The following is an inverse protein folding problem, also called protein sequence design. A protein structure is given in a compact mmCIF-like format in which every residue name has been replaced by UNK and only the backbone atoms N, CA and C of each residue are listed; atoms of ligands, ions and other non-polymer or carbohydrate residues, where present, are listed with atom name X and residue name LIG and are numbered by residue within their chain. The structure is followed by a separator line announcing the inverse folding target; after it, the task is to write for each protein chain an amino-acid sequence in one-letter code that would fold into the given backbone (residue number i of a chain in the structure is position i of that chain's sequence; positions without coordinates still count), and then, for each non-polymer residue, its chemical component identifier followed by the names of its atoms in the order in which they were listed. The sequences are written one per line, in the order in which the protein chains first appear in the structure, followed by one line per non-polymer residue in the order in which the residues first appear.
data_IF_021684535913
#
_entry.id   IF_021684535913
#
_cell.length_a   1.000
_cell.length_b   1.000
_cell.length_c   1.000
_cell.angle_alpha   90.00
_cell.angle_beta   90.00
_cell.angle_gamma   90.00
#
_symmetry.space_group_name_H-M   'P 1'
#
loop_
_entity.id
_entity.type
_entity.pdbx_description
1 polymer ?
#
# COMPACT_ATOMS: atom_id res chain seq x y z
N UNK A 1 0.67 -28.90 84.86
CA UNK A 1 -0.30 -30.32 84.79
C UNK A 1 -1.00 -30.92 83.75
N UNK A 2 -0.24 -32.25 83.63
CA UNK A 2 -0.23 -33.25 82.70
C UNK A 2 -1.10 -33.92 82.00
N UNK A 3 -1.92 -34.58 81.20
CA UNK A 3 -2.94 -35.41 80.90
C UNK A 3 -2.44 -36.70 80.76
N UNK A 4 -3.14 -37.44 81.13
CA UNK A 4 -2.66 -38.72 81.22
C UNK A 4 -3.36 -39.41 79.75
N UNK A 5 -2.66 -39.87 79.10
CA UNK A 5 -2.97 -40.20 77.49
C UNK A 5 -3.99 -41.49 77.56
N UNK A 6 -3.52 -42.60 78.31
CA UNK A 6 -4.38 -43.55 78.53
C UNK A 6 -5.88 -44.12 79.13
N UNK A 7 -5.62 -42.82 80.24
CA UNK A 7 -7.17 -42.60 80.97
C UNK A 7 -7.78 -40.98 81.31
N UNK A 8 -6.86 -40.21 80.30
CA UNK A 8 -7.54 -38.53 80.30
C UNK A 8 -7.70 -38.08 81.50
N UNK A 9 -7.44 -38.08 82.90
CA UNK A 9 -7.12 -37.45 83.97
C UNK A 9 -5.91 -36.93 83.68
N UNK A 10 -6.28 -36.05 84.76
CA UNK A 10 -5.04 -34.64 84.61
C UNK A 10 -4.12 -35.21 86.14
N UNK A 11 -2.98 -34.90 85.58
CA UNK A 11 -2.09 -35.41 86.85
C UNK A 11 -0.68 -34.09 87.31
N UNK A 12 -0.49 -34.11 88.36
CA UNK A 12 0.84 -33.06 89.19
C UNK A 12 1.84 -33.73 89.39
N UNK A 13 1.84 -35.14 88.89
CA UNK A 13 3.28 -36.27 89.19
C UNK A 13 3.49 -36.73 87.80
N UNK A 14 4.62 -37.10 87.63
CA UNK A 14 5.32 -38.23 86.94
C UNK A 14 4.31 -39.69 86.32
N UNK A 15 3.52 -40.26 87.89
CA UNK A 15 2.92 -41.36 87.09
C UNK A 15 1.50 -40.86 87.67
N UNK A 16 0.21 -41.20 86.73
CA UNK A 16 -0.83 -41.28 86.87
C UNK A 16 -1.36 -41.75 88.23
N UNK A 17 -2.10 -40.94 89.06
CA UNK A 17 -2.72 -41.68 90.41
C UNK A 17 -4.31 -42.28 89.98
N UNK A 18 -4.48 -42.47 88.87
CA UNK A 18 -6.19 -43.79 88.77
C UNK A 18 -5.83 -44.20 88.02
N UNK A 19 -4.65 -44.21 87.07
CA UNK A 19 -4.07 -45.70 86.24
C UNK A 19 -2.68 -46.45 86.61
N UNK A 20 -1.89 -45.61 87.06
CA UNK A 20 -0.19 -46.31 87.82
C UNK A 20 0.98 -46.22 86.20
N UNK A 21 0.18 -45.49 85.65
CA UNK A 21 1.76 -45.72 84.35
C UNK A 21 1.97 -43.98 84.32
N UNK A 22 3.68 -44.53 84.03
CA UNK A 22 4.66 -43.08 84.07
C UNK A 22 3.60 -42.23 82.88
N UNK A 23 3.95 -40.63 83.38
CA UNK A 23 4.07 -39.65 81.77
C UNK A 23 5.15 -38.96 82.28
N UNK A 24 5.68 -38.81 81.05
CA UNK A 24 6.90 -38.42 80.79
C UNK A 24 6.62 -36.81 80.66
N UNK A 25 7.79 -36.12 81.20
CA UNK A 25 7.65 -34.59 81.36
C UNK A 25 7.98 -33.77 79.80
N UNK A 26 7.83 -34.88 79.04
CA UNK A 26 8.44 -33.71 77.36
C UNK A 26 7.13 -34.19 76.42
N UNK A 27 6.16 -33.30 77.16
CA UNK A 27 5.11 -33.03 76.34
C UNK A 27 5.00 -31.21 76.14
N UNK A 28 5.89 -30.83 75.64
CA UNK A 28 6.08 -29.59 75.23
C UNK A 28 6.01 -29.29 73.89
N UNK A 29 5.03 -29.00 73.75
CA UNK A 29 4.17 -28.46 72.00
C UNK A 29 4.99 -27.29 71.83
N UNK A 30 6.08 -27.50 71.44
CA UNK A 30 6.66 -26.14 70.66
C UNK A 30 6.40 -25.90 69.34
N UNK A 31 5.24 -25.21 68.99
CA UNK A 31 4.97 -23.97 67.47
C UNK A 31 5.66 -24.31 67.04
N UNK A 32 6.27 -25.25 65.85
CA UNK A 32 6.85 -24.52 64.56
C UNK A 32 6.63 -23.17 64.02
N UNK A 33 6.56 -22.25 64.36
CA UNK A 33 7.35 -21.35 63.09
C UNK A 33 6.50 -20.91 62.35
N UNK A 34 6.08 -19.69 62.63
CA UNK A 34 5.83 -18.49 61.41
C UNK A 34 6.39 -18.61 59.83
N UNK A 35 6.21 -19.57 58.63
CA UNK A 35 6.38 -18.67 58.13
C UNK A 35 5.92 -17.22 57.42
N UNK A 36 6.80 -16.47 57.39
CA UNK A 36 6.52 -15.46 57.54
C UNK A 36 6.23 -14.87 55.74
N UNK A 37 4.87 -14.25 55.83
CA UNK A 37 3.86 -14.33 54.55
C UNK A 37 4.76 -12.97 53.86
N UNK A 38 5.70 -13.37 53.16
CA UNK A 38 6.54 -12.26 52.43
C UNK A 38 5.81 -11.79 51.64
N UNK A 39 5.60 -10.90 50.79
CA UNK A 39 4.22 -9.98 50.60
C UNK A 39 4.11 -10.41 49.01
N UNK A 40 2.91 -10.95 48.90
CA UNK A 40 2.78 -11.35 47.50
C UNK A 40 2.35 -10.15 46.48
N UNK A 41 2.32 -8.68 47.03
CA UNK A 41 2.25 -7.44 46.47
C UNK A 41 3.91 -7.43 45.96
N UNK A 42 4.72 -7.97 45.98
CA UNK A 42 5.93 -8.03 44.91
C UNK A 42 5.92 -8.37 43.85
N UNK A 43 5.08 -9.71 44.09
CA UNK A 43 5.22 -10.92 42.64
C UNK A 43 4.04 -10.23 42.18
N UNK A 44 2.67 -9.51 42.69
CA UNK A 44 2.12 -9.30 41.68
C UNK A 44 2.29 -7.60 41.38
N UNK A 45 2.96 -7.17 41.82
CA UNK A 45 3.41 -6.08 41.05
C UNK A 45 4.39 -6.54 39.89
N UNK A 46 5.29 -7.45 39.96
CA UNK A 46 5.84 -7.81 38.80
C UNK A 46 5.42 -8.11 37.41
N UNK A 47 4.34 -9.78 38.14
CA UNK A 47 3.35 -9.77 37.21
C UNK A 47 2.21 -8.80 36.19
N UNK A 48 2.30 -7.76 36.94
CA UNK A 48 1.34 -6.55 36.09
C UNK A 48 2.45 -5.48 35.43
N UNK A 49 3.73 -5.90 36.00
CA UNK A 49 4.72 -4.89 34.65
C UNK A 49 4.88 -5.78 33.43
N UNK A 50 4.80 -6.91 33.58
CA UNK A 50 5.07 -8.12 32.51
C UNK A 50 3.72 -7.70 31.36
N UNK A 51 2.85 -8.40 32.39
CA UNK A 51 1.90 -8.06 31.19
C UNK A 51 1.58 -6.74 30.47
N UNK A 52 1.38 -5.63 31.49
CA UNK A 52 1.93 -4.10 30.52
C UNK A 52 2.70 -4.22 29.58
N UNK A 53 3.87 -4.65 29.56
CA UNK A 53 4.81 -5.11 28.74
C UNK A 53 4.27 -5.61 27.47
N UNK A 54 4.09 -6.90 27.80
CA UNK A 54 3.40 -7.71 26.65
C UNK A 54 2.69 -6.80 25.74
N UNK A 55 1.56 -6.32 26.33
CA UNK A 55 0.22 -5.58 25.99
C UNK A 55 0.98 -4.48 24.82
N UNK A 56 1.81 -3.70 25.76
CA UNK A 56 2.59 -2.31 24.56
C UNK A 56 3.08 -3.13 23.27
N UNK A 57 4.12 -4.31 23.64
CA UNK A 57 4.95 -4.55 22.54
C UNK A 57 3.75 -5.32 21.46
N UNK A 58 2.27 -6.03 22.10
CA UNK A 58 1.64 -6.52 21.25
C UNK A 58 0.87 -5.14 20.01
N UNK A 59 1.08 -3.94 20.78
CA UNK A 59 0.28 -2.99 20.14
C UNK A 59 1.11 -2.51 19.56
N UNK A 60 2.31 -2.21 19.83
CA UNK A 60 3.35 -2.04 18.65
C UNK A 60 3.55 -2.55 17.38
N UNK A 61 3.80 -4.05 17.46
CA UNK A 61 3.44 -5.42 16.40
C UNK A 61 2.71 -5.12 15.35
N UNK A 62 1.81 -4.88 16.36
CA UNK A 62 -0.04 -4.66 15.28
C UNK A 62 0.25 -3.60 14.72
N UNK A 63 0.52 -2.29 15.14
CA UNK A 63 0.59 -0.74 14.46
C UNK A 63 1.61 -1.08 13.83
N UNK A 64 3.06 -1.83 13.48
CA UNK A 64 3.96 -1.90 12.60
C UNK A 64 3.61 -2.76 11.42
N UNK A 65 2.39 -3.80 11.78
CA UNK A 65 2.31 -4.77 10.62
C UNK A 65 0.88 -3.94 9.65
N UNK A 66 0.44 -2.88 10.31
CA UNK A 66 -0.60 -2.31 9.95
C UNK A 66 -0.26 -0.98 8.69
N UNK A 67 1.06 -0.24 9.44
CA UNK A 67 1.40 0.64 8.43
C UNK A 67 1.78 0.00 7.38
N UNK A 68 2.85 -1.32 7.83
CA UNK A 68 3.54 -2.10 6.46
C UNK A 68 2.31 -2.35 5.15
N UNK A 69 0.97 -2.57 5.73
CA UNK A 69 -0.29 -3.12 4.37
C UNK A 69 -0.43 -1.54 3.92
N UNK A 70 -0.63 -0.86 4.92
CA UNK A 70 -0.96 0.33 3.96
C UNK A 70 0.02 0.66 3.23
N UNK A 71 1.43 0.83 3.01
CA UNK A 71 2.86 0.73 2.52
C UNK A 71 3.09 -0.09 1.27
N UNK A 72 1.93 -1.34 1.60
CA UNK A 72 2.70 -2.33 0.51
C UNK A 72 1.60 -1.72 -0.55
N UNK A 73 0.17 -1.73 -0.02
CA UNK A 73 -1.11 -0.96 -0.96
C UNK A 73 -0.91 -0.06 -1.86
N UNK A 74 -0.27 0.63 -1.08
CA UNK A 74 0.59 2.38 -1.50
C UNK A 74 1.09 1.76 -3.10
N UNK A 75 2.57 1.03 -2.77
CA UNK A 75 3.10 0.71 -3.62
C UNK A 75 2.61 -0.05 -4.72
N UNK A 76 1.42 -1.11 -4.41
CA UNK A 76 0.90 -1.81 -5.74
C UNK A 76 -0.09 -1.12 -6.41
N UNK A 77 -0.83 0.37 -6.08
CA UNK A 77 -1.33 0.78 -6.63
C UNK A 77 -0.43 1.95 -7.57
N UNK A 78 0.74 2.44 -7.33
CA UNK A 78 1.58 3.34 -7.80
C UNK A 78 2.17 2.47 -8.67
N UNK A 79 2.21 0.80 -8.63
CA UNK A 79 3.03 0.39 -10.02
C UNK A 79 1.70 -0.01 -10.66
N UNK A 80 0.67 -0.35 -10.58
CA UNK A 80 -0.52 -0.19 -11.60
C UNK A 80 -0.67 1.31 -12.04
N UNK A 81 -0.57 2.45 -11.32
CA UNK A 81 -0.51 3.53 -12.29
C UNK A 81 0.30 3.93 -13.15
N UNK A 82 1.68 3.13 -13.02
CA UNK A 82 2.83 3.03 -13.83
C UNK A 82 2.49 2.26 -14.85
N UNK A 83 1.74 1.12 -14.65
CA UNK A 83 1.76 0.15 -16.10
C UNK A 83 0.66 0.69 -16.86
N UNK A 84 -0.77 1.23 -16.56
CA UNK A 84 -1.83 1.76 -17.22
C UNK A 84 -1.11 3.70 -17.50
N UNK A 85 -0.36 4.21 -16.76
CA UNK A 85 0.15 4.85 -17.73
C UNK A 85 1.27 5.04 -19.12
N UNK A 86 2.14 4.30 -18.39
CA UNK A 86 2.85 3.39 -19.47
C UNK A 86 2.28 2.96 -20.71
N UNK A 87 1.57 2.41 -20.37
CA UNK A 87 0.32 1.51 -22.14
C UNK A 87 0.12 2.57 -22.34
N UNK A 88 -0.39 3.28 -21.41
CA UNK A 88 -1.64 4.24 -22.71
C UNK A 88 -0.59 5.92 -23.31
N UNK A 89 0.57 5.78 -22.80
CA UNK A 89 1.49 6.86 -23.52
C UNK A 89 1.73 6.02 -24.78
N UNK A 90 2.40 4.73 -24.64
CA UNK A 90 2.94 3.86 -25.77
C UNK A 90 1.79 3.98 -27.13
N UNK A 91 0.00 3.78 -26.81
CA UNK A 91 -0.59 3.91 -27.69
C UNK A 91 -1.04 5.11 -28.05
N UNK A 92 -0.84 5.89 -26.91
CA UNK A 92 -1.12 7.52 -27.66
C UNK A 92 -0.01 8.31 -28.55
N UNK A 93 1.35 7.64 -28.19
CA UNK A 93 2.65 8.03 -29.53
C UNK A 93 1.97 7.63 -30.66
N UNK A 94 1.84 6.22 -30.45
CA UNK A 94 1.91 5.38 -32.02
C UNK A 94 0.04 6.14 -32.45
N UNK A 95 -0.80 6.51 -31.59
CA UNK A 95 -1.66 6.92 -32.26
C UNK A 95 -1.57 8.45 -32.84
N UNK A 96 -0.70 9.76 -32.49
CA UNK A 96 -0.49 10.50 -32.73
C UNK A 96 0.66 10.78 -33.93
N UNK A 97 1.52 9.77 -33.78
CA UNK A 97 2.42 10.00 -34.98
C UNK A 97 1.25 9.71 -36.21
N UNK A 98 0.28 9.13 -36.30
CA UNK A 98 -0.35 8.52 -37.17
C UNK A 98 -1.67 9.34 -37.60
N UNK A 99 -1.68 10.75 -36.46
CA UNK A 99 -2.54 12.13 -36.90
C UNK A 99 -1.14 12.84 -37.62
N UNK A 100 -0.30 12.73 -37.21
CA UNK A 100 0.81 13.86 -37.80
C UNK A 100 1.24 13.40 -39.42
N UNK A 101 1.48 12.03 -39.56
CA UNK A 101 1.67 11.08 -40.54
C UNK A 101 0.38 11.81 -41.86
N UNK A 102 -0.56 11.44 -41.37
CA UNK A 102 -2.11 11.73 -42.11
C UNK A 102 -2.27 13.38 -42.39
N UNK A 103 -1.76 13.95 -41.71
CA UNK A 103 -2.21 15.26 -41.62
C UNK A 103 -1.09 15.71 -42.48
N UNK A 104 0.71 15.37 -42.73
CA UNK A 104 1.45 15.54 -43.36
C UNK A 104 1.35 14.78 -44.96
N UNK A 105 0.88 13.94 -45.21
CA UNK A 105 0.66 13.42 -46.45
C UNK A 105 -0.13 13.79 -47.03
N UNK A 106 -1.19 14.34 -46.22
CA UNK A 106 -2.65 14.90 -47.22
C UNK A 106 -1.82 16.33 -47.97
N UNK A 107 -1.31 16.73 -46.64
CA UNK A 107 -0.70 18.59 -47.05
C UNK A 107 0.18 18.43 -48.55
N UNK A 108 0.99 17.31 -48.51
CA UNK A 108 1.68 16.96 -49.87
C UNK A 108 1.24 16.23 -51.08
N UNK A 109 -0.09 15.69 -51.01
CA UNK A 109 -0.42 14.68 -51.72
C UNK A 109 0.64 13.25 -51.60
N UNK A 110 0.79 13.14 -50.71
CA UNK A 110 1.75 11.07 -50.43
C UNK A 110 0.63 10.65 -50.36
N UNK A 111 0.70 9.53 -51.16
CA UNK A 111 -0.09 8.43 -50.93
C UNK A 111 1.07 6.69 -51.36
N UNK A 112 2.08 7.23 -51.19
CA UNK A 112 2.98 5.89 -51.13
C UNK A 112 3.35 5.17 -49.94
N UNK A 113 2.49 5.63 -48.63
CA UNK A 113 2.81 5.60 -47.41
C UNK A 113 1.49 4.45 -47.44
N UNK A 114 1.96 3.17 -46.73
CA UNK A 114 0.82 1.86 -46.51
C UNK A 114 -0.02 2.56 -45.26
N UNK A 115 0.21 3.33 -44.02
CA UNK A 115 -0.61 3.28 -42.93
C UNK A 115 -1.37 4.73 -43.56
N UNK A 116 -0.91 5.69 -43.92
CA UNK A 116 -2.14 6.56 -44.45
C UNK A 116 -2.82 6.81 -45.82
N UNK A 117 -2.09 5.81 -46.71
CA UNK A 117 -3.05 6.09 -48.02
C UNK A 117 -4.49 5.87 -47.28
N UNK A 118 -5.25 4.74 -46.97
CA UNK A 118 -6.42 5.02 -46.88
C UNK A 118 -7.49 5.79 -46.15
N UNK A 119 -6.54 6.72 -45.93
CA UNK A 119 -7.25 8.27 -45.23
C UNK A 119 -6.72 9.23 -46.41
N UNK A 120 -5.73 9.23 -46.94
CA UNK A 120 -5.11 10.95 -47.93
C UNK A 120 -6.13 10.30 -48.80
N UNK A 121 -5.45 8.99 -49.61
CA UNK A 121 -5.93 8.63 -51.04
C UNK A 121 -7.76 9.39 -51.21
N UNK A 122 -7.58 10.24 -52.64
CA UNK A 122 -9.05 11.46 -52.31
C UNK A 122 -9.75 11.50 -51.50
N UNK A 123 -9.49 12.14 -50.87
CA UNK A 123 -9.28 13.13 -49.97
C UNK A 123 -8.99 14.80 -50.24
N UNK A 124 -10.24 15.59 -50.21
CA UNK A 124 -9.72 16.84 -51.12
C UNK A 124 -8.97 17.92 -50.51
N UNK A 125 -8.84 17.95 -49.06
CA UNK A 125 -7.60 18.45 -48.19
C UNK A 125 -7.34 17.73 -47.29
N UNK A 126 -6.64 18.48 -46.46
CA UNK A 126 -5.83 17.68 -44.89
C UNK A 126 -7.26 17.54 -43.93
N UNK A 127 -8.71 18.51 -43.87
CA UNK A 127 -9.16 18.21 -43.31
C UNK A 127 -10.52 17.04 -43.18
N UNK A 128 -10.38 16.62 -44.76
CA UNK A 128 -11.16 15.54 -44.53
C UNK A 128 -10.14 13.98 -44.99
N UNK A 129 -8.84 14.67 -45.02
CA UNK A 129 -8.03 13.72 -44.57
C UNK A 129 -7.94 13.06 -42.95
N UNK A 130 -8.22 13.88 -42.32
CA UNK A 130 -8.15 13.85 -40.72
C UNK A 130 -9.94 13.44 -40.20
N UNK A 131 -11.01 13.71 -40.97
CA UNK A 131 -11.95 13.09 -40.66
C UNK A 131 -12.21 11.43 -41.22
N UNK A 132 -11.53 12.05 -42.38
CA UNK A 132 -11.16 10.32 -42.58
C UNK A 132 -10.84 9.06 -41.53
N UNK A 133 -9.52 9.78 -41.06
CA UNK A 133 -8.91 9.24 -39.92
C UNK A 133 -9.41 8.82 -38.65
N UNK A 134 -10.94 9.82 -38.40
CA UNK A 134 -11.64 9.89 -36.85
C UNK A 134 -12.64 9.27 -37.24
N UNK A 135 -12.77 8.17 -38.43
CA UNK A 135 -14.15 7.81 -38.48
C UNK A 135 -13.84 6.44 -38.65
N UNK A 136 -12.54 6.28 -38.70
CA UNK A 136 -12.10 5.07 -38.93
C UNK A 136 -12.17 4.31 -37.80
N UNK A 137 -12.90 2.66 -37.86
CA UNK A 137 -13.57 2.00 -36.60
C UNK A 137 -12.32 1.64 -35.75
N UNK A 138 -11.02 1.14 -36.47
CA UNK A 138 -9.65 1.10 -35.43
C UNK A 138 -9.03 2.17 -34.95
N UNK A 139 -8.73 3.01 -35.61
CA UNK A 139 -8.69 4.14 -35.07
C UNK A 139 -9.49 4.56 -33.42
N UNK A 140 -10.92 4.72 -33.68
CA UNK A 140 -11.33 5.29 -32.87
C UNK A 140 -11.76 4.17 -31.16
N UNK A 141 -11.75 2.83 -31.75
CA UNK A 141 -11.46 1.51 -30.93
C UNK A 141 -10.20 1.83 -29.72
N UNK A 142 -8.75 2.41 -30.59
CA UNK A 142 -7.91 2.81 -29.85
C UNK A 142 -7.87 3.76 -29.05
N UNK A 143 -8.65 5.10 -29.52
CA UNK A 143 -8.70 6.25 -28.38
C UNK A 143 -9.62 5.83 -27.45
N UNK A 144 -10.69 5.00 -27.49
CA UNK A 144 -11.77 4.52 -26.37
C UNK A 144 -10.42 3.89 -25.27
N UNK A 145 -9.95 3.12 -26.25
CA UNK A 145 -8.90 2.11 -25.18
C UNK A 145 -7.77 3.35 -24.30
N UNK A 146 -7.85 4.14 -25.09
CA UNK A 146 -6.76 5.47 -24.40
C UNK A 146 -7.79 6.04 -23.48
N UNK A 147 -8.53 6.10 -23.42
CA UNK A 147 -9.81 7.14 -22.43
C UNK A 147 -9.94 6.24 -20.82
N UNK A 148 -10.16 4.73 -21.48
CA UNK A 148 -10.01 3.90 -20.53
C UNK A 148 -8.91 3.52 -20.09
N UNK A 149 -7.86 3.55 -19.88
CA UNK A 149 -7.11 3.81 -20.02
C UNK A 149 -6.53 5.16 -18.66
N UNK A 150 -6.72 6.16 -19.47
CA UNK A 150 -6.97 7.47 -18.41
C UNK A 150 -7.51 7.19 -17.23
N UNK A 151 -8.71 7.04 -17.51
CA UNK A 151 -10.07 6.68 -16.24
C UNK A 151 -9.21 5.94 -15.60
N UNK A 152 -8.77 4.61 -15.76
CA UNK A 152 -7.78 3.68 -14.63
C UNK A 152 -6.80 4.04 -14.14
N UNK A 153 -6.18 5.16 -14.75
CA UNK A 153 -4.90 5.87 -14.10
C UNK A 153 -5.60 7.02 -13.19
N UNK A 154 -6.99 8.04 -13.28
CA UNK A 154 -7.71 8.14 -12.49
C UNK A 154 -8.18 7.79 -11.15
N UNK A 155 -8.42 6.79 -11.18
CA UNK A 155 -9.14 6.02 -10.17
C UNK A 155 -8.11 5.72 -9.23
N UNK A 156 -6.75 4.99 -9.68
CA UNK A 156 -5.61 4.65 -8.67
C UNK A 156 -5.36 6.10 -8.43
N UNK A 157 -5.21 7.36 -8.77
CA UNK A 157 -4.58 8.66 -9.04
C UNK A 157 -5.90 9.07 -7.22
N UNK A 158 -6.92 8.17 -6.99
CA UNK A 158 -7.44 8.51 -5.97
C UNK A 158 -7.16 8.00 -5.07
N UNK A 159 -6.98 6.39 -5.13
CA UNK A 159 -6.28 5.61 -3.89
C UNK A 159 -4.51 6.00 -3.29
N UNK A 160 -4.09 6.77 -4.28
CA UNK A 160 -2.63 7.27 -3.98
C UNK A 160 -2.99 8.95 -2.95
N UNK A 161 -4.07 9.39 -3.37
CA UNK A 161 -4.34 11.01 -2.55
C UNK A 161 -3.49 11.05 -1.16
N UNK A 162 -3.72 9.80 -0.38
CA UNK A 162 -3.52 9.62 1.26
C UNK A 162 -1.67 9.35 1.29
N UNK A 163 -0.33 9.73 0.86
CA UNK A 163 0.70 9.42 0.63
C UNK A 163 1.39 8.91 1.90
N UNK A 164 1.51 7.84 2.27
CA UNK A 164 2.89 7.43 3.52
C UNK A 164 4.27 7.96 3.02
N UNK A 165 5.19 8.70 4.57
CA UNK A 165 6.03 9.85 4.11
C UNK A 165 6.87 9.44 3.37
N UNK A 166 6.89 8.28 3.12
CA UNK A 166 8.23 7.69 1.96
C UNK A 166 7.65 8.02 0.49
N UNK A 167 6.49 8.09 0.06
CA UNK A 167 5.66 8.21 -1.38
C UNK A 167 5.75 9.63 -1.45
N UNK A 168 5.77 10.76 -0.98
CA UNK A 168 4.81 12.12 -0.91
C UNK A 168 5.40 12.71 -2.40
N UNK A 169 6.79 12.23 -2.27
CA UNK A 169 7.31 12.84 -3.58
C UNK A 169 6.92 11.63 -4.62
N UNK A 170 7.04 10.63 -4.62
CA UNK A 170 6.71 9.79 -5.69
C UNK A 170 4.91 10.31 -5.83
N UNK A 171 3.97 10.62 -5.04
CA UNK A 171 2.70 11.16 -5.66
C UNK A 171 2.95 12.49 -6.14
N UNK A 172 3.19 13.37 -5.57
CA UNK A 172 3.77 14.56 -6.30
C UNK A 172 4.06 14.47 -8.22
N UNK A 173 4.89 13.61 -8.57
CA UNK A 173 5.64 13.44 -9.79
C UNK A 173 4.23 12.65 -10.85
N UNK A 174 3.95 11.62 -9.98
CA UNK A 174 2.37 10.97 -9.99
C UNK A 174 1.31 11.93 -10.77
N UNK A 175 1.12 12.94 -9.88
CA UNK A 175 -0.20 13.80 -10.11
C UNK A 175 0.65 14.67 -11.42
N UNK A 176 1.82 15.20 -11.25
CA UNK A 176 2.45 16.25 -12.66
C UNK A 176 2.30 14.95 -13.95
N UNK A 177 2.55 13.49 -13.45
CA UNK A 177 2.71 12.50 -14.75
C UNK A 177 1.07 12.52 -15.57
N UNK A 178 0.49 12.17 -14.68
CA UNK A 178 -0.89 12.28 -14.95
C UNK A 178 -1.71 13.29 -15.69
N UNK A 179 -1.44 14.26 -15.12
CA UNK A 179 -2.00 15.99 -15.88
C UNK A 179 -1.07 16.06 -17.46
N UNK A 180 0.23 15.86 -17.67
CA UNK A 180 1.02 15.55 -18.66
C UNK A 180 0.08 14.51 -19.99
N UNK A 181 0.01 13.30 -19.06
CA UNK A 181 -0.27 12.30 -19.86
C UNK A 181 -1.99 12.65 -20.61
N UNK A 182 -2.81 12.87 -19.43
CA UNK A 182 -3.88 13.67 -19.87
C UNK A 182 -3.92 14.48 -21.31
N UNK A 183 -3.20 15.72 -21.36
CA UNK A 183 -2.83 16.68 -22.20
C UNK A 183 -2.73 15.83 -23.40
N UNK A 184 -1.42 14.72 -23.27
CA UNK A 184 -1.22 13.91 -24.41
C UNK A 184 -2.27 13.49 -25.22
N UNK A 185 -2.92 12.41 -24.47
CA UNK A 185 -4.81 12.16 -25.06
C UNK A 185 -5.77 13.21 -25.64
N UNK A 186 -5.61 14.08 -24.77
CA UNK A 186 -6.53 15.32 -25.52
C UNK A 186 -6.14 15.46 -26.90
N UNK A 187 -4.41 16.12 -27.05
CA UNK A 187 -4.11 16.48 -28.33
C UNK A 187 -4.49 15.58 -28.92
N UNK A 188 -4.14 13.75 -29.27
CA UNK A 188 -4.56 13.25 -30.18
C UNK A 188 -5.74 12.70 -30.62
N UNK A 189 -6.69 12.68 -29.18
CA UNK A 189 -8.27 12.19 -29.72
C UNK A 189 -8.72 13.64 -30.55
N UNK A 190 -8.05 15.12 -29.72
CA UNK A 190 -8.54 15.98 -30.40
C UNK A 190 -7.59 17.28 -30.75
N UNK A 191 -7.23 16.89 -32.20
CA UNK A 191 -6.13 17.62 -32.56
C UNK A 191 -6.33 18.82 -32.62
N UNK A 192 -6.02 20.23 -32.94
CA UNK A 192 -6.26 21.62 -32.79
C UNK A 192 -5.01 22.36 -32.90
N UNK A 193 -5.39 23.48 -34.16
CA UNK A 193 -4.36 24.24 -34.25
C UNK A 193 -3.93 23.71 -36.29
N UNK A 194 -2.69 24.19 -36.13
CA UNK A 194 -2.12 23.69 -37.63
C UNK A 194 -1.24 22.60 -37.27
N UNK A 195 -0.59 21.84 -38.42
CA UNK A 195 0.28 20.73 -38.47
C UNK A 195 1.96 20.82 -37.77
N UNK A 196 2.52 22.19 -38.30
CA UNK A 196 3.49 22.60 -37.24
C UNK A 196 2.93 22.66 -36.03
N UNK A 197 2.23 23.44 -35.32
CA UNK A 197 1.76 23.79 -33.99
C UNK A 197 1.15 22.12 -32.66
N UNK A 198 0.77 21.30 -33.96
CA UNK A 198 -0.04 20.26 -33.27
C UNK A 198 1.94 19.07 -32.93
N UNK A 199 2.35 18.96 -34.17
CA UNK A 199 3.24 17.86 -34.15
C UNK A 199 4.36 18.88 -32.86
N UNK A 200 5.06 19.98 -33.00
CA UNK A 200 5.46 20.84 -31.60
C UNK A 200 5.45 20.04 -30.77
N UNK A 201 3.55 20.41 -30.20
CA UNK A 201 3.33 20.17 -29.01
C UNK A 201 3.23 18.54 -28.63
N UNK A 202 2.84 17.41 -29.83
CA UNK A 202 2.70 16.25 -29.35
C UNK A 202 4.38 15.37 -29.03
N UNK A 203 5.21 16.27 -29.66
CA UNK A 203 6.56 15.93 -29.30
C UNK A 203 6.90 16.33 -28.08
N UNK A 204 6.46 17.65 -27.80
CA UNK A 204 6.57 17.87 -25.87
C UNK A 204 6.00 17.05 -25.18
N UNK A 205 5.00 16.67 -25.24
CA UNK A 205 3.61 16.39 -24.75
C UNK A 205 4.34 14.90 -23.98
N UNK A 206 5.15 14.49 -25.26
CA UNK A 206 4.97 12.27 -25.54
C UNK A 206 6.93 12.83 -24.55
N UNK A 207 7.43 13.40 -25.07
CA UNK A 207 8.70 13.15 -24.54
C UNK A 207 9.01 13.90 -22.97
N UNK A 208 7.79 14.82 -22.85
CA UNK A 208 7.55 15.04 -20.56
C UNK A 208 6.89 13.73 -20.32
N UNK A 209 6.30 13.29 -21.15
CA UNK A 209 5.48 12.25 -20.29
C UNK A 209 6.20 10.67 -20.42
N UNK A 210 6.98 10.71 -21.31
CA UNK A 210 8.55 9.69 -20.89
C UNK A 210 9.55 10.02 -20.09
N UNK A 211 9.88 10.98 -19.97
CA UNK A 211 10.59 12.09 -18.79
C UNK A 211 10.28 11.74 -17.44
N UNK A 212 8.96 11.73 -17.27
CA UNK A 212 8.19 11.90 -15.71
C UNK A 212 8.17 9.96 -15.30
N UNK A 213 7.87 9.30 -16.69
CA UNK A 213 7.63 7.94 -16.23
C UNK A 213 9.32 7.82 -16.01
N UNK A 214 9.95 7.80 -16.66
CA UNK A 214 11.09 7.15 -16.02
C UNK A 214 11.85 7.82 -14.94
N UNK A 215 11.20 8.74 -14.55
CA UNK A 215 11.70 9.52 -12.81
C UNK A 215 11.12 8.90 -11.99
N UNK A 216 9.47 8.99 -12.21
CA UNK A 216 8.74 7.60 -11.07
C UNK A 216 9.24 6.50 -11.03
N UNK A 217 9.37 5.89 -12.29
CA UNK A 217 9.85 4.24 -12.44
C UNK A 217 11.25 4.43 -11.14
N UNK A 218 12.33 5.57 -11.15
CA UNK A 218 13.38 5.18 -10.19
C UNK A 218 13.25 5.44 -8.99
N UNK A 219 12.14 6.00 -8.46
CA UNK A 219 11.38 6.41 -7.39
C UNK A 219 10.22 4.99 -6.46
N UNK A 220 10.10 4.28 -7.06
CA UNK A 220 9.40 3.37 -6.71
C UNK A 220 10.06 2.38 -6.11
N UNK A 221 10.01 2.21 -5.01
CA UNK A 221 11.16 0.92 -4.41
C UNK A 221 10.66 -0.37 -5.17
N UNK A 222 11.86 -1.27 -5.36
CA UNK A 222 11.49 -2.77 -5.72
C UNK A 222 11.43 -3.57 -3.96
N UNK A 223 10.19 -3.65 -4.73
CA UNK A 223 9.83 -4.87 -3.61
C UNK A 223 10.19 -6.25 -3.79
N UNK A 224 10.97 -6.67 -3.01
CA UNK A 224 12.10 -7.98 -3.29
C UNK A 224 10.87 -8.87 -2.60
#
# INVERSE_FOLDING_TARGET
MKKCINCGAKTSGNFCSNCGMEVPDFYEKANRAGAGKKSSRVIIAIVSVIVVMAIATGIAVCLTAYKQMIENQYADNLDSFMVEVTSGAVEAETQGNLVAAVWYDAIWGNTSEEDTYKYVAGAADFDEALENLYLDEDFQAKSATLNDKRNAAYELMLELQEPPDKYKACYDLALELYSQYSMLIDLVTYPTGSYNSYSEKFEELDTQVAELCGKLNTMIPVVY
#
